data_IF_956467724282
#
_entry.id   IF_956467724282
#
_cell.length_a   1.000
_cell.length_b   1.000
_cell.length_c   1.000
_cell.angle_alpha   90.00
_cell.angle_beta   90.00
_cell.angle_gamma   90.00
#
_symmetry.space_group_name_H-M   'P 1'
#
loop_
_entity.id
_entity.type
_entity.pdbx_description
1 polymer ?
#
# COMPACT_ATOMS: atom_id res chain seq x y z
N UNK A 1 -10.11 15.75 5.22
CA UNK A 1 -10.44 15.73 4.30
C UNK A 1 -9.61 16.83 3.36
N UNK A 2 -9.27 18.17 3.13
CA UNK A 2 -8.13 18.74 2.31
C UNK A 2 -7.00 18.59 2.40
N UNK A 3 -6.10 18.06 3.58
CA UNK A 3 -4.91 17.44 3.04
C UNK A 3 -4.58 16.19 2.29
N UNK A 4 -5.48 15.48 2.48
CA UNK A 4 -5.48 13.97 1.58
C UNK A 4 -5.91 14.34 0.25
N UNK A 5 -6.40 15.03 -0.44
CA UNK A 5 -6.82 15.42 -1.85
C UNK A 5 -5.58 16.75 -2.16
N UNK A 6 -4.89 17.41 -1.12
CA UNK A 6 -3.42 18.20 -1.79
C UNK A 6 -2.50 17.07 -1.80
N UNK A 7 -2.36 16.11 -1.13
CA UNK A 7 -1.43 15.15 -1.16
C UNK A 7 -1.38 13.95 -2.28
N UNK A 8 -3.00 14.27 -2.44
CA UNK A 8 -3.47 13.00 -4.30
C UNK A 8 -3.20 14.12 -4.90
N UNK A 9 -3.13 15.53 -5.10
CA UNK A 9 -2.69 16.67 -6.53
C UNK A 9 -1.61 16.45 -6.54
N UNK A 10 -0.32 16.19 -5.87
CA UNK A 10 1.03 15.65 -5.46
C UNK A 10 1.16 14.77 -6.35
N UNK A 11 0.87 13.92 -5.86
CA UNK A 11 1.10 12.15 -6.47
C UNK A 11 0.90 12.23 -8.05
N UNK A 12 -0.28 12.71 -8.36
CA UNK A 12 -0.66 13.49 -9.88
C UNK A 12 -0.01 14.08 -10.71
N UNK A 13 1.09 14.66 -9.76
CA UNK A 13 1.85 15.40 -10.84
C UNK A 13 2.93 14.73 -11.20
N UNK A 14 3.58 14.63 -11.94
CA UNK A 14 4.79 14.26 -12.50
C UNK A 14 6.07 15.29 -11.91
N UNK A 15 5.76 16.59 -12.51
CA UNK A 15 6.96 17.42 -12.20
C UNK A 15 7.37 17.64 -10.32
N UNK A 16 6.58 16.59 -9.61
CA UNK A 16 7.11 16.34 -7.83
C UNK A 16 7.04 14.72 -7.55
N UNK A 17 7.19 13.65 -8.70
CA UNK A 17 7.26 12.42 -8.48
C UNK A 17 8.80 12.30 -7.56
N UNK A 18 9.35 12.80 -8.26
CA UNK A 18 11.02 12.56 -7.24
C UNK A 18 11.24 13.39 -5.79
N UNK A 19 10.20 14.29 -6.17
CA UNK A 19 10.53 14.80 -4.81
C UNK A 19 9.76 14.30 -3.84
N UNK A 20 8.47 13.49 -3.64
CA UNK A 20 7.18 13.20 -3.02
C UNK A 20 7.75 11.44 -2.81
N UNK A 21 8.39 10.73 -3.77
CA UNK A 21 9.37 9.49 -3.42
C UNK A 21 10.05 9.53 -1.89
N UNK A 22 10.54 9.92 -1.46
CA UNK A 22 10.88 10.41 0.65
C UNK A 22 9.22 10.37 1.39
N UNK A 23 8.53 10.51 0.61
CA UNK A 23 7.16 10.25 1.79
C UNK A 23 6.37 9.34 1.58
N UNK A 24 6.34 9.06 0.95
CA UNK A 24 5.65 7.74 0.47
C UNK A 24 4.87 7.03 1.72
N UNK A 25 6.31 6.35 2.64
CA UNK A 25 6.28 5.75 3.60
C UNK A 25 5.43 6.15 4.50
N UNK A 26 5.68 7.88 4.93
CA UNK A 26 5.01 8.62 5.77
C UNK A 26 3.07 8.89 5.14
N UNK A 27 3.31 8.92 4.08
CA UNK A 27 1.96 9.09 3.33
C UNK A 27 0.77 7.65 3.30
N UNK A 28 1.73 6.36 3.40
CA UNK A 28 1.03 5.27 3.13
C UNK A 28 0.23 5.01 4.67
N UNK A 29 1.66 5.21 5.65
CA UNK A 29 1.10 4.96 6.98
C UNK A 29 -0.14 5.97 7.16
N UNK A 30 -0.20 7.33 6.44
CA UNK A 30 -1.39 8.38 7.15
C UNK A 30 -2.77 7.67 6.29
N UNK A 31 -2.15 7.40 5.90
CA UNK A 31 -3.40 6.82 4.35
C UNK A 31 -4.44 5.23 5.61
N UNK A 32 -3.51 4.50 5.46
CA UNK A 32 -3.90 3.20 6.33
C UNK A 32 -4.55 3.69 7.73
N UNK A 33 -3.97 4.45 8.48
CA UNK A 33 -3.93 4.80 10.07
C UNK A 33 -5.80 5.68 9.84
N UNK A 34 -5.87 6.16 8.70
CA UNK A 34 -6.85 6.90 8.50
C UNK A 34 -8.60 6.07 8.23
N UNK A 35 -8.24 4.77 7.55
CA UNK A 35 -9.84 3.89 7.37
C UNK A 35 -9.81 3.39 8.98
N UNK A 36 -9.80 3.87 10.16
CA UNK A 36 -10.02 3.34 11.59
C UNK A 36 -10.88 4.65 11.83
N UNK A 37 -10.86 6.11 10.84
CA UNK A 37 -11.20 6.86 11.34
C UNK A 37 -13.11 6.74 11.06
N UNK A 38 -13.35 7.31 12.55
CA UNK A 38 -15.17 7.22 12.62
C UNK A 38 -15.86 7.90 11.13
N UNK A 39 -15.08 9.11 10.89
CA UNK A 39 -15.90 9.81 9.86
C UNK A 39 -15.65 9.32 8.42
N UNK A 40 -16.53 8.86 7.52
CA UNK A 40 -17.07 8.46 6.84
C UNK A 40 -15.93 9.06 5.63
N UNK A 41 -16.11 10.63 5.39
CA UNK A 41 -15.52 11.33 4.51
C UNK A 41 -14.02 11.10 4.22
N UNK A 42 -13.45 10.61 5.90
CA UNK A 42 -11.97 10.99 5.85
C UNK A 42 -11.23 9.78 5.58
N UNK A 43 -12.36 8.26 5.57
CA UNK A 43 -11.70 7.26 5.33
C UNK A 43 -11.94 7.30 3.42
N UNK A 44 -12.62 7.80 2.85
CA UNK A 44 -12.82 7.61 1.18
C UNK A 44 -12.32 8.64 1.15
N UNK A 45 -11.25 9.91 1.78
CA UNK A 45 -9.98 10.34 1.35
C UNK A 45 -9.04 9.65 0.47
N UNK A 46 -8.97 9.05 2.31
CA UNK A 46 -7.64 8.14 2.18
C UNK A 46 -7.68 7.55 1.26
N UNK A 47 -8.58 6.54 0.91
CA UNK A 47 -8.92 5.39 0.07
C UNK A 47 -8.37 5.83 -1.63
N UNK A 48 -8.93 6.91 -1.83
CA UNK A 48 -8.38 7.88 -2.75
C UNK A 48 -6.73 8.14 -2.80
N UNK A 49 -6.41 8.78 -1.84
CA UNK A 49 -4.64 8.29 -1.46
C UNK A 49 -3.81 8.00 -2.22
N UNK A 50 -4.46 6.37 -1.14
CA UNK A 50 -3.93 5.10 -1.36
C UNK A 50 -3.95 4.46 -2.51
N UNK A 51 -5.12 4.68 -3.31
CA UNK A 51 -5.08 4.29 -4.41
C UNK A 51 -3.75 5.16 -5.23
N UNK A 52 -3.62 6.42 -5.48
CA UNK A 52 -2.89 7.32 -6.05
C UNK A 52 -1.51 7.07 -5.54
N UNK A 53 -1.37 6.79 -4.29
CA UNK A 53 -0.14 6.58 -4.31
C UNK A 53 0.39 4.66 -4.52
N UNK A 54 -0.22 3.47 -4.32
CA UNK A 54 -0.15 2.59 -5.38
C UNK A 54 0.25 2.71 -6.63
N UNK A 55 -0.56 3.80 -7.31
CA UNK A 55 -0.14 3.69 -8.95
C UNK A 55 0.95 4.47 -9.16
N UNK A 56 1.13 5.65 -8.21
CA UNK A 56 2.38 6.16 -7.46
C UNK A 56 4.35 5.11 -7.75
N UNK A 57 3.88 4.10 -6.68
CA UNK A 57 5.17 3.31 -6.61
C UNK A 57 4.59 2.20 -7.88
N UNK A 58 4.12 1.83 -8.13
CA UNK A 58 3.81 0.38 -9.19
C UNK A 58 3.34 0.99 -10.50
N UNK A 59 3.48 2.47 -11.10
CA UNK A 59 2.47 2.82 -12.07
C UNK A 59 1.03 2.02 -12.52
N UNK A 60 0.33 2.83 -13.66
CA UNK A 60 -0.88 2.10 -13.90
C UNK A 60 -0.75 0.55 -14.53
N UNK A 61 -1.67 0.12 -13.90
CA UNK A 61 -1.85 -1.54 -14.44
C UNK A 61 -2.45 -1.42 -15.68
N UNK A 62 -1.75 -2.16 -16.59
CA UNK A 62 -2.46 -2.37 -18.35
C UNK A 62 -3.36 -3.62 -17.50
N UNK A 63 -4.20 -3.68 -18.83
CA UNK A 63 -5.15 -5.38 -18.99
C UNK A 63 -4.62 -5.44 -20.29
N UNK A 64 -4.59 -7.07 -20.49
CA UNK A 64 -4.14 -7.78 -21.53
C UNK A 64 -4.72 -9.03 -21.02
N UNK A 65 -5.75 -9.00 -22.32
CA UNK A 65 -6.25 -10.76 -22.09
C UNK A 65 -7.34 -10.82 -21.09
N UNK A 66 -7.77 -9.66 -20.43
CA UNK A 66 -8.37 -9.77 -18.97
C UNK A 66 -7.61 -10.04 -17.42
N UNK A 67 -6.33 -9.63 -17.84
CA UNK A 67 -5.70 -9.92 -16.70
C UNK A 67 -4.88 -8.71 -16.25
N UNK A 68 -4.73 -8.17 -15.17
CA UNK A 68 -4.29 -6.97 -14.85
C UNK A 68 -2.65 -7.27 -14.88
N UNK A 69 -1.52 -6.55 -15.21
CA UNK A 69 0.02 -6.92 -15.44
C UNK A 69 0.46 -5.17 -15.30
N UNK A 70 1.37 -4.89 -14.58
CA UNK A 70 2.16 -4.25 -14.23
C UNK A 70 3.43 -4.09 -15.42
N UNK A 71 3.97 -3.08 -15.68
CA UNK A 71 4.67 -2.60 -16.65
C UNK A 71 6.05 -3.68 -15.99
N UNK A 72 7.23 -4.26 -16.80
CA UNK A 72 8.51 -5.01 -16.41
C UNK A 72 8.87 -4.10 -15.22
N UNK A 73 9.19 -2.47 -15.49
CA UNK A 73 9.63 -1.37 -14.97
C UNK A 73 9.53 -1.52 -14.02
N UNK A 74 8.02 -1.65 -13.39
CA UNK A 74 7.54 -1.32 -12.14
C UNK A 74 7.39 -2.37 -11.27
N UNK A 75 7.58 -3.60 -11.80
CA UNK A 75 7.28 -4.66 -11.01
C UNK A 75 8.51 -4.47 -9.71
N UNK A 76 8.25 -4.74 -8.86
CA UNK A 76 8.97 -4.76 -7.38
C UNK A 76 8.74 -5.92 -6.72
N UNK A 77 9.69 -6.69 -5.97
CA UNK A 77 9.56 -7.81 -5.31
C UNK A 77 9.33 -7.49 -3.60
N UNK A 78 8.98 -7.99 -3.10
CA UNK A 78 8.56 -7.84 -1.53
C UNK A 78 9.53 -7.50 -0.70
N UNK A 79 10.81 -7.90 -1.21
CA UNK A 79 12.19 -7.61 -0.46
C UNK A 79 12.57 -6.22 -0.90
N UNK A 80 12.49 -6.08 -2.14
CA UNK A 80 12.72 -4.13 -2.36
C UNK A 80 11.72 -3.09 -1.85
N UNK A 81 10.71 -3.79 -1.99
CA UNK A 81 9.38 -2.95 -1.20
C UNK A 81 10.13 -2.65 0.36
N UNK A 82 10.57 -3.77 1.14
CA UNK A 82 10.23 -3.10 2.57
C UNK A 82 11.69 -2.74 2.44
N UNK A 83 12.93 -3.05 1.76
CA UNK A 83 14.48 -2.61 2.04
C UNK A 83 14.13 -0.90 1.52
N UNK A 84 12.97 -0.08 0.81
CA UNK A 84 12.99 0.93 0.10
C UNK A 84 12.10 0.90 1.48
N UNK A 85 10.93 0.87 2.16
CA UNK A 85 10.13 1.25 2.83
C UNK A 85 9.82 0.55 4.07
N UNK A 86 11.03 0.46 5.15
CA UNK A 86 10.88 -0.26 6.32
C UNK A 86 10.51 -0.49 7.09
N UNK A 87 9.95 0.93 7.72
CA UNK A 87 8.62 1.34 8.60
C UNK A 87 7.13 0.50 8.48
N UNK A 88 6.74 0.16 6.64
CA UNK A 88 5.64 -0.30 6.67
C UNK A 88 5.65 -1.72 6.89
N UNK A 89 6.78 -2.83 7.16
CA UNK A 89 6.61 -4.10 7.43
C UNK A 89 6.02 -4.04 8.80
N UNK A 90 6.59 -3.16 9.74
CA UNK A 90 6.38 -3.08 11.23
C UNK A 90 4.42 -2.44 11.03
N UNK A 91 4.25 -1.55 10.45
CA UNK A 91 2.47 -1.43 10.36
C UNK A 91 1.78 -2.22 9.56
N UNK A 92 2.47 -3.02 8.94
CA UNK A 92 1.54 -3.72 8.48
C UNK A 92 1.21 -5.33 9.33
N UNK A 93 2.75 -5.85 10.04
CA UNK A 93 2.54 -6.81 10.89
C UNK A 93 1.30 -6.62 11.87
N UNK A 94 1.59 -5.11 12.50
CA UNK A 94 0.64 -4.84 13.88
C UNK A 94 -0.68 -4.36 13.33
N UNK A 95 -0.96 -4.22 12.40
CA UNK A 95 -2.11 -4.25 11.48
C UNK A 95 -2.99 -5.39 11.62
N UNK A 96 -2.11 -6.33 11.15
CA UNK A 96 -2.66 -7.76 10.69
C UNK A 96 -2.92 -8.58 12.00
N UNK A 97 -1.85 -8.10 12.92
CA UNK A 97 -2.01 -8.58 14.34
C UNK A 97 -3.33 -8.05 14.89
N UNK A 98 -3.08 -6.71 15.25
CA UNK A 98 -4.55 -6.40 15.42
C UNK A 98 -5.60 -7.03 15.14
N UNK A 99 -5.93 -7.25 14.10
CA UNK A 99 -7.28 -7.61 13.19
C UNK A 99 -7.11 -9.44 13.63
N UNK A 100 -6.17 -9.96 13.60
CA UNK A 100 -6.12 -11.65 14.03
C UNK A 100 -6.44 -12.16 15.63
N UNK A 101 -6.27 -10.94 15.80
CA UNK A 101 -6.70 -10.73 17.64
C UNK A 101 -7.81 -10.43 18.12
N UNK A 102 -8.65 -9.38 17.03
CA UNK A 102 -9.93 -8.95 17.31
C UNK A 102 -11.15 -10.45 16.73
N UNK A 103 -10.95 -11.48 17.42
CA UNK A 103 -11.61 -12.61 16.54
C UNK A 103 -13.49 -12.41 17.02
N UNK A 104 -13.99 -11.65 17.39
CA UNK A 104 -15.41 -11.73 17.86
C UNK A 104 -16.00 -10.87 17.00
N UNK A 105 -15.69 -10.27 16.13
CA UNK A 105 -16.70 -9.08 15.45
C UNK A 105 -15.66 -8.75 14.41
N UNK A 106 -15.92 -9.02 12.92
CA UNK A 106 -15.83 -7.80 11.47
C UNK A 106 -16.10 -6.83 11.83
N UNK A 107 -15.69 -5.86 12.44
CA UNK A 107 -16.25 -4.94 12.30
C UNK A 107 -15.36 -4.05 11.03
N UNK A 108 -16.44 -3.35 10.47
CA UNK A 108 -16.14 -2.67 9.42
C UNK A 108 -14.87 -1.66 9.19
N UNK A 109 -14.63 -1.25 9.95
CA UNK A 109 -13.39 -0.79 10.21
C UNK A 109 -12.27 -1.31 9.92
N UNK A 110 -11.80 -2.35 10.42
CA UNK A 110 -10.83 -3.44 10.98
C UNK A 110 -10.75 -3.95 9.40
N UNK A 111 -11.82 -4.53 8.48
CA UNK A 111 -11.35 -5.03 7.24
C UNK A 111 -11.12 -4.10 6.13
N UNK A 112 -10.86 -2.77 6.65
CA UNK A 112 -10.79 -1.72 5.43
C UNK A 112 -9.33 -1.54 5.55
N UNK A 113 -8.75 -1.61 6.65
CA UNK A 113 -7.11 -1.74 6.70
C UNK A 113 -6.07 -2.51 6.32
N UNK A 114 -7.14 -4.60 6.57
CA UNK A 114 -6.79 -5.16 5.77
C UNK A 114 -6.61 -4.71 4.39
N UNK A 115 -7.58 -4.69 3.66
CA UNK A 115 -8.05 -4.24 2.55
C UNK A 115 -6.68 -3.69 1.77
N UNK A 116 -6.52 -3.04 2.45
CA UNK A 116 -5.79 -1.84 1.60
C UNK A 116 -3.86 -2.62 1.76
N UNK A 117 -3.87 -3.42 2.95
CA UNK A 117 -2.38 -4.45 3.65
C UNK A 117 -2.67 -5.06 2.17
N UNK A 118 -3.74 -5.89 1.94
CA UNK A 118 -3.51 -7.48 1.24
C UNK A 118 -3.22 -6.48 -0.66
N UNK A 119 -4.04 -5.60 -0.85
CA UNK A 119 -4.16 -4.68 -2.00
C UNK A 119 -2.67 -4.55 -2.49
N UNK A 120 -1.89 -3.83 -1.48
CA UNK A 120 -0.68 -3.51 -1.61
C UNK A 120 0.04 -5.06 -2.09
N UNK A 121 -0.17 -5.61 -0.81
CA UNK A 121 0.75 -6.96 -1.61
C UNK A 121 0.35 -7.83 -2.39
N UNK A 122 -0.73 -7.59 -3.28
CA UNK A 122 -0.97 -8.42 -3.98
C UNK A 122 -0.45 -7.50 -5.53
N UNK A 123 -0.12 -6.63 -5.78
CA UNK A 123 0.72 -5.63 -6.57
C UNK A 123 2.30 -5.95 -6.35
N UNK A 124 2.77 -6.82 -5.22
CA UNK A 124 4.34 -7.38 -5.58
C UNK A 124 4.18 -8.49 -5.94
N UNK A 125 5.75 -8.73 -6.43
CA UNK A 125 6.06 -9.88 -7.51
C UNK A 125 6.72 -10.72 -6.08
N UNK A 126 5.94 -11.84 -6.30
CA UNK A 126 6.51 -12.86 -5.41
C UNK A 126 7.91 -13.89 -6.14
N UNK A 127 8.82 -13.06 -6.06
CA UNK A 127 10.17 -13.96 -6.55
C UNK A 127 9.93 -15.32 -6.67
N UNK A 128 9.69 -15.97 -7.59
CA UNK A 128 9.84 -17.49 -7.37
C UNK A 128 11.23 -18.18 -7.59
N UNK A 129 11.49 -17.33 -6.45
CA UNK A 129 13.38 -17.59 -6.03
C UNK A 129 13.65 -17.51 -4.91
N UNK A 130 12.24 -17.06 -3.88
CA UNK A 130 11.99 -17.84 -2.29
C UNK A 130 12.15 -19.69 -2.05
N UNK A 131 12.52 -20.09 -3.39
CA UNK A 131 12.58 -21.78 -3.18
C UNK A 131 14.09 -22.42 -2.69
N UNK A 132 14.94 -21.48 -2.36
CA UNK A 132 16.81 -22.19 -2.62
C UNK A 132 17.29 -21.41 -1.52
N UNK A 133 17.25 -20.69 -1.07
CA UNK A 133 18.12 -19.79 0.44
C UNK A 133 17.30 -19.87 1.60
N UNK A 134 16.60 -21.37 1.93
CA UNK A 134 16.44 -21.39 3.31
C UNK A 134 17.79 -22.14 3.48
N UNK A 135 19.35 -21.69 3.36
CA UNK A 135 20.33 -21.98 4.52
C UNK A 135 20.48 -20.91 5.21
N UNK A 136 19.85 -20.97 6.23
CA UNK A 136 20.74 -20.71 7.92
C UNK A 136 21.60 -21.17 7.83
N UNK A 137 23.11 -21.18 7.44
CA UNK A 137 23.83 -21.73 8.15
C UNK A 137 24.38 -20.60 9.12
#
# INVERSE_FOLDING_TARGET
>A
IHVYNTFRSYYRNQRFANDIYQYIERDLHLSISSFTSSIWMIRNSATLLLSTIVQSIFGPSKTKDGEEYLSQKNIMTLKEFFNKYSSLFHLFYQKLQQTTSTRSSIESLSSSCLFAIVLILCRLYLSSLDGIDCSLT
#
